data_IF_650616228574
#
_entry.id   IF_650616228574
#
_cell.length_a   1.000
_cell.length_b   1.000
_cell.length_c   1.000
_cell.angle_alpha   90.00
_cell.angle_beta   90.00
_cell.angle_gamma   90.00
#
_symmetry.space_group_name_H-M   'P 1'
#
loop_
_entity.id
_entity.type
_entity.pdbx_description
1 polymer ?
2 non-polymer ?
3 non-polymer ?
4 water ?
#
# COMPACT_ATOMS: atom_id res chain seq x y z
N UNK A 1 2.90 24.46 -2.52
CA UNK A 1 2.35 24.62 -1.14
C UNK A 1 2.47 23.31 -0.38
N UNK A 2 1.38 22.80 0.15
CA UNK A 2 1.34 21.53 0.85
C UNK A 2 0.11 20.76 0.39
N UNK A 3 0.27 19.50 -0.01
CA UNK A 3 -0.88 18.74 -0.48
C UNK A 3 -1.21 17.57 0.44
N UNK A 4 -2.50 17.28 0.56
CA UNK A 4 -2.96 16.13 1.32
C UNK A 4 -3.14 14.96 0.35
N UNK A 5 -2.29 13.95 0.49
CA UNK A 5 -2.38 12.75 -0.33
C UNK A 5 -2.99 11.64 0.53
N UNK A 6 -4.21 11.23 0.19
CA UNK A 6 -4.90 10.19 0.93
C UNK A 6 -4.80 8.87 0.18
N UNK A 7 -4.40 7.84 0.92
CA UNK A 7 -4.28 6.50 0.35
C UNK A 7 -5.21 5.58 1.16
N UNK A 8 -6.18 4.98 0.49
CA UNK A 8 -7.05 4.03 1.17
C UNK A 8 -6.54 2.66 0.72
N UNK A 9 -5.98 1.91 1.67
CA UNK A 9 -5.56 0.54 1.35
C UNK A 9 -6.81 -0.32 1.51
N UNK A 10 -7.39 -0.70 0.38
CA UNK A 10 -8.67 -1.40 0.39
C UNK A 10 -8.61 -2.89 0.64
N UNK A 11 -8.05 -3.60 -0.34
CA UNK A 11 -8.03 -5.05 -0.30
C UNK A 11 -6.95 -5.64 -1.20
N UNK A 12 -6.76 -6.95 -1.01
CA UNK A 12 -5.87 -7.70 -1.89
C UNK A 12 -6.56 -9.03 -2.21
N UNK A 13 -6.23 -9.62 -3.35
CA UNK A 13 -6.82 -10.89 -3.71
C UNK A 13 -5.72 -11.84 -4.21
N UNK A 14 -5.89 -13.11 -3.82
CA UNK A 14 -4.97 -14.15 -4.21
C UNK A 14 -3.55 -13.85 -3.74
N UNK A 15 -3.44 -13.48 -2.48
CA UNK A 15 -2.13 -13.32 -1.85
C UNK A 15 -1.52 -14.72 -1.77
N UNK A 16 -0.29 -14.85 -2.24
CA UNK A 16 0.39 -16.12 -2.25
C UNK A 16 1.90 -15.99 -2.11
N UNK A 17 2.52 -17.02 -1.53
CA UNK A 17 3.98 -17.08 -1.45
C UNK A 17 4.49 -18.05 -2.52
N UNK A 18 3.59 -18.64 -3.28
CA UNK A 18 3.91 -19.73 -4.20
C UNK A 18 3.27 -20.98 -3.56
N UNK A 19 3.19 -22.07 -4.31
CA UNK A 19 2.58 -23.29 -3.80
C UNK A 19 3.28 -23.80 -2.55
N UNK A 20 4.60 -23.93 -2.60
CA UNK A 20 5.34 -24.45 -1.46
C UNK A 20 5.24 -23.55 -0.23
N UNK A 21 5.46 -22.25 -0.41
CA UNK A 21 5.38 -21.31 0.69
C UNK A 21 3.98 -21.28 1.28
N UNK A 22 2.95 -21.29 0.44
CA UNK A 22 1.59 -21.33 0.94
C UNK A 22 1.29 -22.62 1.70
N UNK A 23 1.90 -23.75 1.33
CA UNK A 23 1.65 -24.99 2.07
C UNK A 23 2.35 -24.91 3.43
N UNK A 24 3.52 -24.31 3.52
CA UNK A 24 4.16 -24.08 4.81
C UNK A 24 3.33 -23.11 5.64
N UNK A 25 2.94 -21.97 5.06
CA UNK A 25 2.22 -20.95 5.82
C UNK A 25 1.24 -20.16 4.97
N UNK A 26 -0.05 -20.23 5.25
CA UNK A 26 -0.99 -19.36 4.53
C UNK A 26 -0.64 -17.91 4.91
N UNK A 27 -0.52 -17.06 3.90
CA UNK A 27 -0.19 -15.66 4.12
C UNK A 27 -1.05 -15.04 5.20
N UNK A 28 -0.39 -14.25 6.04
CA UNK A 28 -0.94 -13.44 7.12
C UNK A 28 -0.58 -12.01 6.71
N UNK A 29 -1.35 -11.44 5.79
CA UNK A 29 -1.01 -10.19 5.20
C UNK A 29 -1.36 -8.84 5.75
N UNK A 30 -0.51 -7.91 5.33
CA UNK A 30 -0.67 -6.50 5.64
C UNK A 30 0.07 -5.72 4.56
N UNK A 31 -0.28 -4.44 4.49
CA UNK A 31 0.33 -3.52 3.56
C UNK A 31 1.11 -2.46 4.34
N UNK A 32 2.23 -2.07 3.75
CA UNK A 32 3.09 -1.04 4.32
C UNK A 32 3.28 0.04 3.26
N UNK A 33 3.14 1.28 3.69
CA UNK A 33 3.28 2.46 2.86
C UNK A 33 4.49 3.28 3.29
N UNK A 34 5.16 3.89 2.34
CA UNK A 34 6.32 4.72 2.63
C UNK A 34 6.57 5.70 1.50
N UNK A 35 6.73 6.95 1.90
CA UNK A 35 7.01 8.05 0.99
C UNK A 35 8.23 8.75 1.59
N UNK A 36 9.38 8.46 1.01
CA UNK A 36 10.67 8.93 1.51
C UNK A 36 10.84 10.43 1.57
N UNK A 37 10.15 11.20 0.75
CA UNK A 37 10.25 12.64 0.71
C UNK A 37 9.37 13.40 1.68
N UNK A 38 8.82 12.77 2.70
CA UNK A 38 8.00 13.40 3.73
C UNK A 38 8.37 12.73 5.05
N UNK A 39 8.49 13.50 6.12
CA UNK A 39 9.03 13.09 7.39
C UNK A 39 8.66 11.76 7.97
N UNK A 40 7.82 11.51 8.95
CA UNK A 40 7.71 10.14 9.49
C UNK A 40 6.56 9.40 8.81
N UNK A 41 6.71 9.12 7.52
CA UNK A 41 5.69 8.58 6.66
C UNK A 41 5.43 7.08 6.67
N UNK A 42 6.37 6.25 7.10
CA UNK A 42 6.17 4.81 7.05
C UNK A 42 4.87 4.46 7.77
N UNK A 43 3.87 3.95 7.08
CA UNK A 43 2.59 3.62 7.71
C UNK A 43 2.22 2.21 7.29
N UNK A 44 1.32 1.54 8.01
CA UNK A 44 0.93 0.18 7.63
C UNK A 44 -0.40 -0.24 8.24
N UNK A 45 -1.06 -1.21 7.61
CA UNK A 45 -2.33 -1.73 8.06
C UNK A 45 -2.09 -2.80 9.12
N UNK A 46 -3.20 -3.30 9.64
CA UNK A 46 -3.12 -4.45 10.54
C UNK A 46 -2.97 -5.68 9.63
N UNK A 47 -2.49 -6.78 10.20
CA UNK A 47 -2.38 -8.02 9.43
C UNK A 47 -3.61 -8.87 9.72
N UNK A 48 -3.90 -9.80 8.82
CA UNK A 48 -4.99 -10.74 9.03
C UNK A 48 -4.38 -12.15 9.04
N UNK A 49 -4.85 -13.01 9.93
CA UNK A 49 -4.27 -14.36 9.96
C UNK A 49 -4.81 -15.21 8.83
N UNK A 50 -3.94 -15.95 8.17
CA UNK A 50 -4.30 -16.93 7.14
C UNK A 50 -5.43 -16.45 6.24
N UNK A 51 -5.16 -15.34 5.56
CA UNK A 51 -6.17 -14.73 4.69
C UNK A 51 -5.57 -14.32 3.36
N UNK A 52 -5.95 -15.03 2.31
CA UNK A 52 -5.40 -14.76 0.98
C UNK A 52 -6.18 -13.75 0.19
N UNK A 53 -7.31 -13.28 0.72
CA UNK A 53 -8.09 -12.20 0.12
C UNK A 53 -8.46 -11.16 1.19
N UNK A 54 -7.46 -10.54 1.79
CA UNK A 54 -7.68 -9.61 2.89
C UNK A 54 -8.33 -8.31 2.44
N UNK A 55 -9.28 -7.87 3.24
CA UNK A 55 -9.93 -6.57 3.06
C UNK A 55 -9.53 -5.67 4.24
N UNK A 56 -8.75 -4.63 3.98
CA UNK A 56 -8.33 -3.75 5.07
C UNK A 56 -9.25 -2.53 5.17
N UNK A 57 -9.44 -1.80 4.08
CA UNK A 57 -10.19 -0.55 4.10
C UNK A 57 -9.64 0.41 5.15
N UNK A 58 -8.34 0.64 5.09
CA UNK A 58 -7.65 1.51 6.03
C UNK A 58 -7.24 2.78 5.30
N UNK A 59 -7.49 3.92 5.93
CA UNK A 59 -7.17 5.21 5.31
C UNK A 59 -5.91 5.83 5.89
N UNK A 60 -5.01 6.25 5.00
CA UNK A 60 -3.74 6.86 5.37
C UNK A 60 -3.60 8.23 4.71
N UNK A 61 -3.05 9.16 5.48
CA UNK A 61 -2.86 10.53 5.01
C UNK A 61 -1.40 10.95 5.05
N UNK A 62 -0.94 11.54 3.97
CA UNK A 62 0.41 12.04 3.81
C UNK A 62 0.35 13.52 3.41
N UNK A 63 1.12 14.33 4.12
CA UNK A 63 1.18 15.76 3.80
C UNK A 63 2.45 15.94 2.98
N UNK A 64 2.28 16.24 1.70
CA UNK A 64 3.39 16.31 0.77
C UNK A 64 3.72 17.71 0.28
N UNK A 65 4.99 17.81 -0.11
CA UNK A 65 5.57 18.99 -0.73
C UNK A 65 5.57 18.66 -2.22
N UNK A 66 4.85 19.47 -2.99
CA UNK A 66 4.71 19.28 -4.42
C UNK A 66 5.96 19.54 -5.24
N UNK A 67 7.04 20.00 -4.65
CA UNK A 67 8.33 20.16 -5.29
C UNK A 67 9.13 18.87 -5.27
N UNK A 68 8.78 17.96 -4.35
CA UNK A 68 9.48 16.69 -4.25
C UNK A 68 9.00 15.68 -5.28
N UNK A 69 9.85 14.72 -5.63
CA UNK A 69 9.43 13.61 -6.49
C UNK A 69 8.81 12.54 -5.58
N UNK A 70 7.57 12.76 -5.17
CA UNK A 70 6.90 11.90 -4.22
C UNK A 70 6.40 10.62 -4.89
N UNK A 71 7.01 9.54 -4.42
CA UNK A 71 6.66 8.20 -4.92
C UNK A 71 6.22 7.35 -3.73
N UNK A 72 4.97 6.92 -3.80
CA UNK A 72 4.40 6.06 -2.78
C UNK A 72 4.97 4.65 -2.99
N UNK A 73 5.63 4.14 -1.97
CA UNK A 73 6.18 2.79 -2.03
C UNK A 73 5.22 1.92 -1.22
N UNK A 74 4.66 0.95 -1.92
CA UNK A 74 3.69 0.02 -1.39
C UNK A 74 4.29 -1.38 -1.30
N UNK A 75 4.25 -1.94 -0.10
CA UNK A 75 4.76 -3.28 0.10
C UNK A 75 3.68 -4.18 0.70
N UNK A 76 3.44 -5.29 0.02
CA UNK A 76 2.53 -6.33 0.46
C UNK A 76 3.36 -7.27 1.35
N UNK A 77 2.98 -7.37 2.62
CA UNK A 77 3.75 -8.13 3.57
C UNK A 77 2.98 -9.31 4.14
N UNK A 78 3.74 -10.30 4.58
CA UNK A 78 3.24 -11.46 5.30
C UNK A 78 3.81 -11.40 6.72
N UNK A 79 2.92 -11.33 7.70
CA UNK A 79 3.32 -11.33 9.10
C UNK A 79 3.82 -12.71 9.52
N UNK A 80 5.07 -12.81 9.95
CA UNK A 80 5.66 -14.08 10.37
C UNK A 80 6.18 -13.97 11.80
N UNK A 81 6.46 -15.12 12.44
CA UNK A 81 6.93 -15.09 13.82
C UNK A 81 8.34 -14.55 13.96
N UNK A 82 9.21 -14.82 12.99
CA UNK A 82 10.59 -14.37 13.12
C UNK A 82 10.87 -13.19 12.20
N UNK A 83 10.49 -13.28 10.94
CA UNK A 83 10.72 -12.18 10.02
C UNK A 83 9.63 -12.11 8.95
N UNK A 84 8.91 -11.01 9.00
CA UNK A 84 7.86 -10.72 8.04
C UNK A 84 8.44 -10.81 6.63
N UNK A 85 7.72 -11.43 5.71
CA UNK A 85 8.21 -11.59 4.35
C UNK A 85 7.58 -10.58 3.40
N UNK A 86 8.40 -10.00 2.54
CA UNK A 86 7.86 -9.06 1.56
C UNK A 86 7.45 -9.88 0.34
N UNK A 87 6.14 -9.95 0.09
CA UNK A 87 5.59 -10.70 -1.02
C UNK A 87 5.62 -9.88 -2.30
N UNK A 88 5.79 -8.56 -2.18
CA UNK A 88 5.86 -7.70 -3.34
C UNK A 88 5.99 -6.21 -2.97
N UNK A 89 6.50 -5.46 -3.93
CA UNK A 89 6.71 -4.03 -3.84
C UNK A 89 6.22 -3.30 -5.09
N UNK A 90 5.46 -2.23 -4.86
CA UNK A 90 4.97 -1.42 -5.97
C UNK A 90 5.25 0.04 -5.67
N UNK A 91 5.33 0.83 -6.73
CA UNK A 91 5.57 2.26 -6.57
C UNK A 91 4.44 3.03 -7.26
N UNK A 92 4.02 4.12 -6.65
CA UNK A 92 3.00 4.98 -7.24
C UNK A 92 3.55 6.42 -7.23
N UNK A 93 3.83 6.91 -8.43
CA UNK A 93 4.37 8.27 -8.53
C UNK A 93 3.22 9.25 -8.44
N UNK A 94 3.15 10.02 -7.36
CA UNK A 94 2.04 10.93 -7.11
C UNK A 94 1.86 11.98 -8.19
N UNK A 95 2.89 12.33 -8.95
CA UNK A 95 2.84 13.21 -10.10
C UNK A 95 1.71 12.88 -11.05
N UNK A 96 1.44 11.61 -11.30
CA UNK A 96 0.36 11.11 -12.12
C UNK A 96 -1.02 11.57 -11.68
N UNK A 97 -1.20 11.95 -10.43
CA UNK A 97 -2.45 12.46 -9.92
C UNK A 97 -2.42 13.99 -9.91
N UNK A 98 -3.58 14.61 -9.98
CA UNK A 98 -3.68 16.07 -9.92
C UNK A 98 -4.57 16.48 -8.76
N UNK A 99 -4.33 17.65 -8.19
CA UNK A 99 -5.17 18.10 -7.09
C UNK A 99 -6.63 17.99 -7.50
N UNK A 100 -7.47 17.52 -6.59
CA UNK A 100 -8.89 17.35 -6.87
C UNK A 100 -9.23 15.94 -7.33
N UNK A 101 -8.29 15.23 -7.94
CA UNK A 101 -8.50 13.88 -8.42
C UNK A 101 -8.53 12.85 -7.30
N UNK A 102 -9.32 11.82 -7.54
CA UNK A 102 -9.53 10.69 -6.65
C UNK A 102 -9.75 9.46 -7.53
N UNK A 103 -8.87 8.48 -7.44
CA UNK A 103 -8.97 7.32 -8.31
C UNK A 103 -8.54 6.01 -7.66
N UNK A 104 -9.02 4.92 -8.27
CA UNK A 104 -8.70 3.58 -7.83
C UNK A 104 -7.48 3.11 -8.62
N UNK A 105 -6.41 2.77 -7.89
CA UNK A 105 -5.25 2.19 -8.53
C UNK A 105 -4.99 0.77 -8.02
N UNK A 106 -5.23 -0.20 -8.88
CA UNK A 106 -4.94 -1.59 -8.59
C UNK A 106 -3.48 -1.88 -8.92
N UNK A 107 -2.79 -2.64 -8.09
CA UNK A 107 -1.42 -3.05 -8.35
C UNK A 107 -1.44 -4.58 -8.43
N UNK A 108 -0.69 -5.13 -9.36
CA UNK A 108 -0.59 -6.57 -9.51
C UNK A 108 0.82 -6.98 -9.08
N UNK A 109 0.90 -7.87 -8.11
CA UNK A 109 2.18 -8.39 -7.64
C UNK A 109 2.37 -9.82 -8.14
N UNK A 110 3.50 -10.03 -8.81
CA UNK A 110 3.93 -11.31 -9.33
C UNK A 110 3.00 -11.86 -10.39
N UNK A 111 2.25 -10.98 -11.05
CA UNK A 111 1.25 -11.29 -12.04
C UNK A 111 0.12 -12.18 -11.55
N UNK A 112 -0.09 -12.28 -10.25
CA UNK A 112 -1.04 -13.15 -9.59
C UNK A 112 -1.91 -12.41 -8.57
N UNK A 113 -1.30 -11.67 -7.64
CA UNK A 113 -2.08 -11.10 -6.55
C UNK A 113 -2.44 -9.66 -6.84
N UNK A 114 -3.73 -9.33 -6.68
CA UNK A 114 -4.15 -7.96 -6.94
C UNK A 114 -4.34 -7.18 -5.63
N UNK A 115 -3.78 -5.99 -5.55
CA UNK A 115 -3.96 -5.15 -4.37
C UNK A 115 -4.59 -3.84 -4.85
N UNK A 116 -5.73 -3.51 -4.25
CA UNK A 116 -6.44 -2.32 -4.71
C UNK A 116 -6.34 -1.16 -3.73
N UNK A 117 -5.90 -0.03 -4.26
CA UNK A 117 -5.77 1.20 -3.50
C UNK A 117 -6.60 2.31 -4.13
N UNK A 118 -7.15 3.16 -3.27
CA UNK A 118 -7.79 4.38 -3.72
C UNK A 118 -6.97 5.60 -3.30
N UNK A 119 -6.53 6.37 -4.28
CA UNK A 119 -5.73 7.56 -4.05
C UNK A 119 -6.54 8.85 -4.18
N UNK A 120 -6.27 9.81 -3.30
CA UNK A 120 -6.85 11.14 -3.38
C UNK A 120 -5.79 12.23 -3.17
N UNK A 121 -5.86 13.26 -3.99
CA UNK A 121 -4.94 14.38 -3.88
C UNK A 121 -5.73 15.68 -3.74
N UNK A 122 -5.45 16.39 -2.66
CA UNK A 122 -6.04 17.67 -2.33
C UNK A 122 -4.94 18.66 -1.95
N UNK A 123 -5.27 19.94 -2.01
CA UNK A 123 -4.39 21.05 -1.66
C UNK A 123 -4.30 21.26 -0.16
N UNK A 124 -5.23 20.69 0.59
CA UNK A 124 -5.40 20.81 2.01
C UNK A 124 -4.23 21.23 2.90
N UNK A 125 -4.65 21.93 3.94
CA UNK A 125 -3.92 22.38 5.10
C UNK A 125 -4.93 23.11 6.01
N UNK A 126 -5.81 22.31 6.60
CA UNK A 126 -6.87 22.78 7.48
C UNK A 126 -6.58 24.13 8.12
X LIG B 1 -0.29 23.26 -5.00
X LIG C 1 -0.36 -17.94 8.34
X LIG D 1 3.08 -15.64 7.84
X LIG E 1 -1.23 -13.22 13.52
#
# INVERSE_FOLDING_TARGET
>A
SSHKFTVVVLRATKVTKGAFGDMLDTPDPYVELFISTTPDSRKRTRHFNNDINPVWNETFEFILDPNQENVLEITLMDANYVMDETLGTATFTVSSMKVGEKKEVPFIFNQVTEMVLEMSLEVASS
>B hetero
1 CD CD
>C hetero
1 CA CA
>D hetero
1 CA CA
>E hetero
1 CD CD
#
